data_IF_305105490024
#
_entry.id   IF_305105490024
#
_cell.length_a   1.000
_cell.length_b   1.000
_cell.length_c   1.000
_cell.angle_alpha   90.00
_cell.angle_beta   90.00
_cell.angle_gamma   90.00
#
_symmetry.space_group_name_H-M   'P 1'
#
loop_
_entity.id
_entity.type
_entity.pdbx_description
1 polymer ?
#
# COMPACT_ATOMS: atom_id res chain seq x y z
N UNK A 1 10.93 -6.62 -2.66
CA UNK A 1 10.48 -6.31 -1.19
C UNK A 1 11.18 -6.66 -0.40
N UNK A 2 11.84 -5.49 0.46
CA UNK A 2 12.36 -5.73 1.88
C UNK A 2 11.86 -6.07 2.74
N UNK A 3 11.91 -7.59 3.50
CA UNK A 3 11.15 -7.94 4.65
C UNK A 3 11.40 -7.13 5.74
N UNK A 4 10.64 -6.76 6.54
CA UNK A 4 10.58 -5.75 7.72
C UNK A 4 10.97 -6.74 8.73
N UNK A 5 12.65 -6.34 9.42
CA UNK A 5 12.55 -7.58 10.56
C UNK A 5 12.16 -7.24 11.73
N UNK A 6 10.82 -8.27 12.44
CA UNK A 6 9.71 -8.02 13.16
C UNK A 6 10.94 -8.44 14.47
N UNK A 7 11.07 -8.28 15.87
CA UNK A 7 11.41 -8.89 17.11
C UNK A 7 10.75 -10.66 17.00
N UNK A 8 11.11 -11.02 18.15
CA UNK A 8 10.67 -12.88 17.97
C UNK A 8 9.42 -12.85 18.60
N UNK A 9 8.95 -11.83 19.54
CA UNK A 9 7.59 -11.91 19.88
C UNK A 9 6.80 -11.47 18.99
N UNK A 10 6.84 -10.17 18.32
CA UNK A 10 5.87 -9.65 17.31
C UNK A 10 5.75 -10.99 16.17
N UNK A 11 6.75 -11.72 15.67
CA UNK A 11 6.22 -12.28 14.99
C UNK A 11 5.05 -13.52 15.49
N UNK A 12 5.30 -14.07 17.28
CA UNK A 12 4.42 -14.96 17.96
C UNK A 12 2.69 -14.30 17.39
N UNK A 13 2.71 -12.97 18.02
CA UNK A 13 1.41 -11.71 18.02
C UNK A 13 1.21 -11.54 16.48
N UNK A 14 1.98 -11.92 15.49
CA UNK A 14 1.08 -11.18 14.07
C UNK A 14 0.15 -12.11 13.64
N UNK A 15 0.39 -13.61 13.80
CA UNK A 15 -0.42 -14.73 13.45
C UNK A 15 -1.84 -15.02 14.25
N UNK A 16 -2.01 -14.09 15.40
CA UNK A 16 -2.98 -14.10 16.14
C UNK A 16 -4.12 -12.97 16.21
N UNK A 17 -5.67 -13.46 15.95
CA UNK A 17 -6.49 -12.42 16.28
C UNK A 17 -6.43 -11.84 17.45
N UNK A 18 -6.96 -10.00 17.14
CA UNK A 18 -6.76 -9.31 18.30
C UNK A 18 -7.06 -9.63 19.64
N UNK A 19 -8.40 -11.02 19.39
CA UNK A 19 -9.09 -10.99 20.30
C UNK A 19 -8.45 -12.44 21.59
N UNK A 20 -7.00 -13.10 20.01
CA UNK A 20 -6.61 -14.15 21.19
C UNK A 20 -5.17 -13.47 21.72
N UNK A 21 -4.77 -12.16 21.19
CA UNK A 21 -4.10 -11.29 22.15
C UNK A 21 -4.18 -10.96 23.08
N UNK A 22 -6.26 -10.72 23.46
CA UNK A 22 -5.96 -10.08 24.95
C UNK A 22 -6.30 -10.95 25.47
N UNK A 23 -6.57 -12.57 25.06
CA UNK A 23 -6.50 -13.85 25.99
C UNK A 23 -5.05 -14.19 26.64
N UNK A 24 -4.07 -13.73 25.77
CA UNK A 24 -2.97 -13.88 26.46
C UNK A 24 -2.35 -12.93 27.34
N UNK A 25 -2.63 -11.75 27.58
CA UNK A 25 -2.36 -10.48 28.15
C UNK A 25 -3.63 -10.84 29.57
N UNK A 26 -5.24 -11.14 29.77
CA UNK A 26 -5.60 -11.91 30.51
C UNK A 26 -5.25 -12.74 31.07
N UNK A 27 -4.41 -13.91 30.73
CA UNK A 27 -3.86 -14.98 31.40
C UNK A 27 -2.71 -14.73 32.12
N UNK A 28 -2.07 -14.20 31.49
CA UNK A 28 -0.35 -13.39 32.01
C UNK A 28 -1.10 -12.73 33.25
N UNK A 29 -2.11 -11.41 33.16
CA UNK A 29 -2.68 -11.20 34.34
C UNK A 29 -3.16 -11.96 35.45
N UNK A 30 -3.65 -12.72 34.75
CA UNK A 30 -3.93 -13.94 35.71
C UNK A 30 -2.81 -14.65 36.69
N UNK A 31 -2.12 -14.51 35.89
CA UNK A 31 -0.81 -15.82 36.62
C UNK A 31 0.04 -14.59 37.88
N UNK A 32 0.14 -13.31 36.94
CA UNK A 32 1.07 -12.71 38.28
C UNK A 32 0.41 -11.72 39.03
N UNK A 33 -1.42 -12.16 38.98
CA UNK A 33 -1.96 -11.77 40.08
C UNK A 33 -2.02 -13.08 41.48
N UNK A 34 -2.05 -13.95 40.44
CA UNK A 34 -1.92 -15.55 41.50
C UNK A 34 -0.58 -15.87 42.04
N UNK A 35 0.17 -15.34 41.63
CA UNK A 35 1.66 -15.52 42.45
C UNK A 35 1.87 -14.17 43.38
N UNK A 36 1.46 -13.09 42.51
CA UNK A 36 1.37 -11.94 43.90
C UNK A 36 0.91 -12.17 45.40
N UNK A 37 -0.60 -12.57 45.18
CA UNK A 37 -1.50 -13.05 46.39
C UNK A 37 -0.82 -14.21 46.94
N UNK A 38 -0.49 -15.15 46.05
CA UNK A 38 -0.28 -16.37 46.69
C UNK A 38 1.19 -15.86 47.61
N UNK A 39 2.32 -15.12 46.96
CA UNK A 39 3.58 -14.95 47.71
C UNK A 39 3.65 -14.37 48.72
N UNK A 40 2.38 -13.10 49.25
CA UNK A 40 1.76 -12.28 50.29
C UNK A 40 1.46 -13.24 50.96
N UNK A 41 0.42 -14.24 51.10
CA UNK A 41 0.10 -15.02 51.80
C UNK A 41 0.89 -16.01 52.36
N UNK A 42 1.61 -16.33 51.77
CA UNK A 42 2.94 -17.46 52.06
C UNK A 42 3.92 -17.01 53.15
N UNK A 43 4.02 -15.39 52.55
CA UNK A 43 5.17 -14.45 53.37
C UNK A 43 4.53 -14.23 55.12
N UNK A 44 2.89 -13.56 54.50
CA UNK A 44 2.35 -13.44 55.52
C UNK A 44 2.22 -14.46 57.18
N UNK A 45 2.05 -16.04 56.63
CA UNK A 45 2.49 -16.97 57.68
C UNK A 45 3.49 -16.89 58.19
N UNK A 46 4.83 -17.16 57.56
CA UNK A 46 5.95 -17.60 57.59
C UNK A 46 6.62 -16.22 58.40
N UNK A 47 5.72 -14.93 58.54
CA UNK A 47 6.67 -13.82 58.85
C UNK A 47 5.83 -14.01 60.95
N UNK A 48 4.49 -14.47 60.50
CA UNK A 48 4.21 -14.95 61.82
C UNK A 48 4.70 -15.71 62.71
N UNK A 49 5.06 -16.99 62.42
CA UNK A 49 5.83 -17.94 62.67
C UNK A 49 6.79 -17.64 63.41
N UNK A 50 7.84 -17.00 62.33
CA UNK A 50 9.33 -16.66 62.90
C UNK A 50 8.85 -15.22 64.53
N UNK A 51 8.19 -14.71 64.32
CA UNK A 51 7.70 -14.07 65.18
C UNK A 51 7.10 -14.03 66.71
N UNK A 52 6.04 -15.28 66.30
CA UNK A 52 5.58 -16.18 67.64
C UNK A 52 6.76 -16.64 68.35
N UNK A 53 8.33 -17.58 67.35
CA UNK A 53 9.13 -18.67 67.74
C UNK A 53 10.17 -16.86 68.47
N UNK A 54 10.05 -15.96 68.31
CA UNK A 54 10.73 -14.44 68.93
C UNK A 54 10.69 -14.31 69.48
N UNK A 55 9.01 -14.07 69.71
CA UNK A 55 8.48 -13.44 71.38
C UNK A 55 8.81 -14.42 72.37
N UNK A 56 8.04 -15.48 72.14
CA UNK A 56 8.70 -16.85 72.88
C UNK A 56 9.46 -17.08 73.91
N UNK A 57 10.76 -17.11 72.60
CA UNK A 57 12.35 -16.99 72.93
C UNK A 57 12.75 -15.99 73.69
N UNK A 58 12.18 -14.79 73.43
CA UNK A 58 12.65 -13.31 74.61
C UNK A 58 12.21 -13.40 75.86
N UNK A 59 10.97 -14.33 75.99
CA UNK A 59 9.88 -14.63 76.85
C UNK A 59 10.61 -15.81 77.75
N UNK A 60 11.30 -16.65 77.63
CA UNK A 60 11.93 -17.50 77.75
C UNK A 60 13.16 -17.20 78.42
N UNK A 61 14.00 -16.38 77.46
CA UNK A 61 15.01 -15.84 78.09
C UNK A 61 15.24 -14.52 79.05
N UNK A 62 13.96 -14.11 79.48
CA UNK A 62 13.55 -13.27 80.58
C UNK A 62 12.76 -13.94 81.32
N UNK A 63 12.66 -14.93 81.62
CA UNK A 63 12.19 -15.86 82.82
C UNK A 63 13.66 -16.30 83.12
N UNK A 64 14.57 -16.87 81.90
CA UNK A 64 16.08 -17.60 82.65
C UNK A 64 16.54 -15.96 83.60
N UNK A 65 16.93 -15.31 82.85
CA UNK A 65 17.76 -13.87 83.40
C UNK A 65 16.92 -13.78 84.67
N UNK A 66 15.72 -13.44 85.11
CA UNK A 66 15.21 -13.18 86.47
C UNK A 66 15.58 -14.28 87.25
N UNK A 67 16.05 -15.80 87.55
CA UNK A 67 16.62 -16.95 87.77
C UNK A 67 15.25 -17.12 88.54
N UNK A 68 14.40 -17.37 89.16
CA UNK A 68 13.23 -17.74 89.58
C UNK A 68 13.74 -18.98 90.86
N UNK A 69 12.98 -18.46 92.06
CA UNK A 69 13.69 -20.34 92.90
C UNK A 69 12.97 -21.54 92.33
N UNK A 70 11.53 -21.40 91.66
CA UNK A 70 11.03 -22.91 91.13
C UNK A 70 10.75 -22.14 89.81
N UNK A 71 11.30 -22.71 88.39
CA UNK A 71 11.12 -21.99 87.16
C UNK A 71 9.79 -23.20 86.13
N UNK A 72 9.73 -24.02 87.61
CA UNK A 72 8.84 -25.14 86.68
C UNK A 72 7.27 -24.78 86.94
N UNK A 73 7.15 -24.28 88.02
CA UNK A 73 5.75 -23.31 88.37
C UNK A 73 5.43 -22.47 87.46
N UNK A 74 5.69 -21.96 86.85
CA UNK A 74 5.30 -20.69 85.53
C UNK A 74 5.04 -21.79 84.17
N UNK A 75 3.37 -21.42 83.98
CA UNK A 75 2.64 -22.31 83.09
C UNK A 75 3.59 -22.22 81.56
N UNK A 76 3.23 -23.10 80.97
CA UNK A 76 4.00 -23.90 79.96
C UNK A 76 5.72 -24.11 79.60
N UNK A 77 6.39 -24.29 81.26
CA UNK A 77 7.30 -24.52 81.10
C UNK A 77 7.66 -25.98 81.17
N UNK A 78 8.45 -27.11 80.70
CA UNK A 78 8.72 -28.04 81.33
C UNK A 78 9.95 -28.74 81.05
N UNK A 79 10.54 -29.61 81.68
CA UNK A 79 11.79 -29.96 81.26
C UNK A 79 12.18 -30.61 80.08
N UNK A 80 13.42 -30.03 79.10
CA UNK A 80 13.53 -30.65 78.23
C UNK A 80 14.96 -32.01 78.44
N UNK A 81 15.04 -33.03 77.87
CA UNK A 81 16.12 -34.14 77.73
C UNK A 81 17.12 -33.62 76.78
N UNK A 82 16.97 -33.20 75.43
CA UNK A 82 17.62 -32.63 74.18
C UNK A 82 17.33 -31.30 74.17
N UNK A 83 18.22 -30.74 73.97
CA UNK A 83 18.27 -28.89 72.46
C UNK A 83 17.65 -29.55 71.46
N UNK A 84 16.41 -29.06 70.34
CA UNK A 84 15.91 -28.96 69.57
C UNK A 84 15.80 -27.54 68.75
N UNK A 85 15.72 -27.81 67.36
CA UNK A 85 15.13 -26.52 67.32
C UNK A 85 14.10 -25.91 67.64
N UNK A 86 13.69 -24.68 67.86
CA UNK A 86 12.89 -23.14 68.16
C UNK A 86 11.65 -23.90 66.63
N UNK A 87 10.57 -24.67 67.11
CA UNK A 87 9.48 -25.12 66.06
C UNK A 87 8.14 -24.22 66.03
N UNK A 88 7.75 -23.64 65.28
CA UNK A 88 6.44 -23.64 65.45
C UNK A 88 5.22 -23.95 64.82
N UNK A 89 4.60 -25.18 65.11
CA UNK A 89 3.30 -26.03 64.94
C UNK A 89 2.39 -26.01 64.85
N UNK A 90 1.29 -26.05 63.83
CA UNK A 90 -0.35 -25.68 64.36
C UNK A 90 -0.53 -25.01 65.59
N UNK A 91 -0.16 -23.67 65.61
CA UNK A 91 -0.25 -22.97 66.22
C UNK A 91 -0.10 -22.97 67.95
N UNK A 92 1.01 -23.95 67.74
CA UNK A 92 2.20 -24.17 69.19
C UNK A 92 3.28 -23.64 68.40
N UNK A 93 3.62 -22.54 69.71
CA UNK A 93 5.38 -22.18 69.36
C UNK A 93 5.93 -23.24 70.63
N UNK A 94 7.26 -23.87 70.49
CA UNK A 94 7.88 -24.60 71.00
C UNK A 94 9.46 -24.17 71.45
N UNK A 95 9.91 -23.38 72.13
CA UNK A 95 11.24 -23.02 72.09
C UNK A 95 12.30 -23.47 73.15
N UNK A 96 13.40 -23.72 73.30
CA UNK A 96 14.21 -24.08 73.93
C UNK A 96 15.66 -23.14 74.72
N UNK A 97 15.98 -23.34 75.63
CA UNK A 97 16.62 -22.06 76.48
C UNK A 97 17.58 -22.99 77.57
N UNK A 98 18.85 -23.25 78.43
CA UNK A 98 19.64 -23.15 79.12
C UNK A 98 19.88 -22.44 80.50
N UNK A 99 19.22 -22.90 81.53
CA UNK A 99 19.32 -22.01 82.68
C UNK A 99 20.63 -21.90 83.63
N UNK A 100 20.61 -20.96 84.39
CA UNK A 100 22.41 -20.57 84.47
C UNK A 100 22.42 -21.88 85.56
N UNK A 101 21.96 -22.76 85.99
CA UNK A 101 22.57 -24.06 86.32
C UNK A 101 22.65 -25.32 85.70
N UNK A 102 22.66 -25.35 84.58
CA UNK A 102 22.76 -25.80 83.63
C UNK A 102 21.70 -26.96 83.00
N UNK A 103 20.63 -26.52 83.12
CA UNK A 103 19.29 -27.27 83.30
C UNK A 103 18.62 -27.24 81.73
N UNK A 104 18.31 -27.89 81.02
CA UNK A 104 17.47 -27.51 79.64
C UNK A 104 16.31 -27.52 80.40
N UNK A 105 15.46 -26.56 79.08
CA UNK A 105 14.21 -25.91 79.51
C UNK A 105 13.56 -25.85 78.34
N UNK A 106 12.21 -26.10 78.17
CA UNK A 106 11.11 -25.60 76.72
C UNK A 106 9.99 -24.71 77.41
N UNK A 107 9.75 -23.65 76.88
CA UNK A 107 8.67 -23.43 77.02
C UNK A 107 7.66 -23.22 75.75
N UNK A 108 6.61 -23.67 76.07
CA UNK A 108 4.84 -23.99 74.91
C UNK A 108 4.35 -22.61 75.16
N UNK A 109 4.04 -22.15 74.19
CA UNK A 109 2.92 -21.41 74.39
C UNK A 109 1.65 -21.51 73.25
N UNK A 110 0.53 -21.72 73.56
CA UNK A 110 -0.55 -21.62 72.53
C UNK A 110 -0.74 -20.43 71.85
N UNK A 111 -0.63 -20.20 70.31
CA UNK A 111 -0.85 -18.96 69.94
C UNK A 111 -1.93 -19.46 68.34
N UNK A 112 -2.52 -20.43 68.73
CA UNK A 112 -3.71 -21.37 67.41
C UNK A 112 -4.56 -20.25 66.93
N UNK A 113 -5.21 -19.72 68.62
CA UNK A 113 -6.64 -18.40 67.76
C UNK A 113 -5.89 -17.27 67.42
N UNK A 114 -4.68 -16.99 67.55
CA UNK A 114 -3.98 -15.68 66.90
C UNK A 114 -3.89 -16.00 65.65
N UNK A 115 -2.82 -17.33 65.62
CA UNK A 115 -3.03 -18.06 64.04
C UNK A 115 -4.11 -18.16 63.04
N UNK A 116 -5.46 -18.66 63.28
CA UNK A 116 -6.22 -19.07 62.76
C UNK A 116 -6.60 -17.78 62.36
N UNK A 117 -6.73 -16.41 63.14
CA UNK A 117 -7.16 -14.99 62.69
C UNK A 117 -6.61 -15.13 61.86
N UNK A 118 -5.40 -14.94 61.85
CA UNK A 118 -4.12 -14.25 60.88
C UNK A 118 -4.66 -15.14 59.29
N UNK A 119 -4.91 -16.59 59.79
CA UNK A 119 -4.67 -17.52 58.28
C UNK A 119 -5.96 -17.06 57.69
N UNK A 120 -6.89 -16.57 58.67
CA UNK A 120 -8.67 -16.08 57.88
C UNK A 120 -8.20 -14.70 57.64
N UNK A 121 -7.49 -13.70 57.85
CA UNK A 121 -7.73 -12.15 57.20
C UNK A 121 -6.51 -12.82 55.88
N UNK A 122 -5.34 -13.47 55.66
CA UNK A 122 -4.29 -13.85 54.87
C UNK A 122 -5.40 -14.58 53.86
N UNK A 123 -6.27 -15.29 53.96
CA UNK A 123 -7.29 -15.93 53.04
C UNK A 123 -8.15 -14.95 52.80
N UNK A 124 -9.01 -14.28 53.56
CA UNK A 124 -9.66 -13.15 52.77
C UNK A 124 -8.73 -12.22 52.12
N UNK A 125 -7.84 -11.82 52.22
CA UNK A 125 -6.90 -10.69 51.63
C UNK A 125 -6.60 -11.25 50.16
N UNK A 126 -6.23 -12.72 49.91
CA UNK A 126 -6.17 -13.46 49.07
C UNK A 126 -7.08 -13.48 48.24
N UNK A 127 -8.60 -13.61 48.41
CA UNK A 127 -9.36 -13.93 48.09
C UNK A 127 -9.85 -12.18 46.96
N UNK A 128 -9.94 -11.47 48.22
CA UNK A 128 -10.24 -10.27 47.78
C UNK A 128 -9.18 -9.73 46.12
N UNK A 129 -8.41 -10.10 46.32
CA UNK A 129 -7.22 -9.37 45.42
C UNK A 129 -7.94 -10.06 44.11
N UNK A 130 -8.73 -11.22 43.69
CA UNK A 130 -8.95 -11.79 42.54
C UNK A 130 -10.41 -11.05 42.05
N UNK A 131 -11.03 -9.88 43.02
CA UNK A 131 -12.40 -8.70 42.48
C UNK A 131 -11.33 -8.16 41.63
N UNK A 132 -10.11 -8.08 41.45
CA UNK A 132 -9.68 -7.06 40.33
C UNK A 132 -9.27 -7.73 39.07
N UNK A 133 -10.12 -9.18 38.52
CA UNK A 133 -10.19 -10.19 37.47
C UNK A 133 -11.31 -9.14 37.18
N UNK A 134 -12.44 -9.14 37.31
CA UNK A 134 -13.24 -8.64 36.40
C UNK A 134 -13.61 -7.76 35.84
N UNK A 135 -13.13 -6.19 36.53
CA UNK A 135 -12.84 -4.93 36.52
C UNK A 135 -11.89 -5.19 35.01
N UNK A 136 -10.70 -6.50 34.72
CA UNK A 136 -9.53 -6.20 34.00
C UNK A 136 -10.24 -6.87 33.04
N UNK A 137 -11.10 -8.08 33.32
CA UNK A 137 -11.60 -8.80 31.78
C UNK A 137 -12.70 -7.72 31.25
N UNK A 138 -13.32 -7.09 31.99
CA UNK A 138 -14.08 -5.97 31.36
C UNK A 138 -13.13 -4.95 30.29
N UNK A 139 -11.99 -4.44 30.99
CA UNK A 139 -11.24 -4.02 30.34
C UNK A 139 -10.36 -4.09 29.19
N UNK A 140 -10.08 -5.43 29.17
CA UNK A 140 -9.96 -5.91 27.84
C UNK A 140 -10.46 -6.33 26.90
N UNK A 141 -11.90 -6.92 27.22
CA UNK A 141 -13.03 -6.85 26.16
C UNK A 141 -13.23 -5.42 25.48
N UNK A 142 -13.57 -4.51 26.03
CA UNK A 142 -13.20 -3.17 25.55
C UNK A 142 -12.58 -3.11 25.03
N UNK A 143 -11.36 -3.40 25.03
CA UNK A 143 -10.29 -2.87 24.27
C UNK A 143 -10.13 -3.73 22.68
N UNK A 144 -10.44 -5.02 23.16
CA UNK A 144 -10.67 -5.88 21.87
C UNK A 144 -11.72 -5.62 20.75
N UNK A 145 -13.16 -5.03 21.41
CA UNK A 145 -14.35 -4.57 21.02
C UNK A 145 -13.84 -3.46 20.10
N UNK A 146 -13.06 -2.53 20.67
CA UNK A 146 -12.86 -1.08 20.36
C UNK A 146 -11.65 -1.30 19.07
N UNK A 147 -10.72 -1.59 19.49
CA UNK A 147 -9.38 -2.20 18.07
C UNK A 147 -10.17 -2.92 17.06
N UNK A 148 -10.68 -3.94 17.37
CA UNK A 148 -11.56 -5.16 16.17
C UNK A 148 -12.30 -3.71 15.24
N UNK A 149 -13.67 -3.53 16.22
CA UNK A 149 -14.34 -2.28 14.85
C UNK A 149 -13.34 -1.39 14.53
N UNK A 150 -12.51 -0.67 14.78
CA UNK A 150 -12.16 0.52 13.82
C UNK A 150 -11.04 -0.79 12.26
N UNK A 151 -10.47 -1.60 12.84
CA UNK A 151 -9.98 -2.22 11.98
C UNK A 151 -10.50 -3.20 11.09
N UNK A 152 -11.86 -3.38 11.62
CA UNK A 152 -12.66 -4.07 10.49
C UNK A 152 -13.65 -2.79 9.50
N UNK A 153 -13.50 -1.91 10.21
CA UNK A 153 -14.13 -0.43 9.16
C UNK A 153 -12.88 -0.19 7.95
N UNK A 154 -11.57 0.03 8.99
CA UNK A 154 -10.32 0.14 7.79
C UNK A 154 -10.50 -1.30 6.61
N UNK A 155 -10.86 -2.74 7.05
CA UNK A 155 -10.39 -3.68 6.34
C UNK A 155 -11.55 -3.36 5.30
N UNK A 156 -13.03 -3.20 5.38
CA UNK A 156 -14.18 -3.46 4.64
C UNK A 156 -13.96 -2.17 3.65
N UNK A 157 -13.49 -1.70 4.14
CA UNK A 157 -13.05 0.16 3.36
C UNK A 157 -12.23 -0.11 2.25
N UNK A 158 -11.02 -1.01 2.67
CA UNK A 158 -9.69 -1.16 1.77
C UNK A 158 -10.44 -2.30 0.53
N UNK A 159 -11.05 -3.41 0.97
CA UNK A 159 -11.70 -3.89 0.18
C UNK A 159 -12.85 -3.59 -0.91
N UNK A 160 -13.49 -2.33 -0.49
CA UNK A 160 -14.35 -1.80 -1.21
C UNK A 160 -13.07 -1.12 -2.42
N UNK A 161 -12.68 -0.54 -2.14
CA UNK A 161 -11.55 0.20 -3.13
C UNK A 161 -10.74 -0.39 -4.35
N UNK A 162 -10.25 -1.74 -3.30
CA UNK A 162 -10.03 -2.90 -4.33
C UNK A 162 -10.43 -3.58 -5.52
N UNK A 163 -12.01 -3.58 -5.47
CA UNK A 163 -13.27 -3.82 -5.91
C UNK A 163 -13.99 -2.53 -6.78
N UNK A 164 -12.80 -0.91 -6.53
CA UNK A 164 -13.05 0.09 -7.38
C UNK A 164 -14.28 0.77 -7.15
N UNK A 165 -14.82 0.81 -5.92
CA UNK A 165 -15.50 1.67 -5.23
C UNK A 165 -14.85 2.78 -4.80
N UNK A 166 -14.12 3.86 -5.55
CA UNK A 166 -13.49 4.68 -5.12
C UNK A 166 -14.78 6.20 -4.63
N UNK A 167 -16.12 5.51 -4.53
CA UNK A 167 -16.90 6.73 -3.72
C UNK A 167 -17.36 6.62 -1.54
N UNK A 168 -16.74 5.31 -1.75
CA UNK A 168 -16.72 5.33 -0.34
C UNK A 168 -15.54 6.00 0.12
N UNK A 169 -15.47 6.65 1.55
CA UNK A 169 -14.86 7.44 2.15
C UNK A 169 -14.68 6.79 3.83
N UNK A 170 -13.70 6.96 4.52
CA UNK A 170 -13.64 6.87 5.76
C UNK A 170 -13.97 7.50 7.02
N UNK A 171 -14.02 8.64 6.32
CA UNK A 171 -14.33 9.96 7.19
C UNK A 171 -13.82 10.17 8.61
N UNK A 172 -12.05 9.67 8.67
CA UNK A 172 -11.98 9.77 9.97
C UNK A 172 -11.25 11.21 10.22
N UNK A 173 -11.30 11.81 11.16
CA UNK A 173 -10.70 13.23 11.65
C UNK A 173 -9.48 12.99 11.67
N UNK A 174 -8.57 13.98 11.57
CA UNK A 174 -7.08 14.27 11.52
C UNK A 174 -7.06 14.54 13.12
N UNK A 175 -6.49 13.47 14.14
CA UNK A 175 -6.55 13.27 14.91
C UNK A 175 -4.90 12.89 15.61
N UNK A 176 -4.88 12.77 16.96
CA UNK A 176 -3.34 12.16 17.13
C UNK A 176 -3.47 10.64 17.45
N UNK A 177 -4.74 9.89 16.48
CA UNK A 177 -4.90 8.70 16.97
C UNK A 177 -4.27 7.94 15.54
N UNK A 178 -3.52 6.53 15.99
CA UNK A 178 -3.21 5.92 14.75
C UNK A 178 -4.21 5.83 13.26
N UNK A 179 -5.47 5.67 13.63
CA UNK A 179 -6.58 5.10 12.88
C UNK A 179 -6.52 5.76 12.19
N UNK A 180 -6.65 7.14 12.58
CA UNK A 180 -7.06 8.74 11.28
C UNK A 180 -6.12 8.74 10.84
N UNK A 181 -4.87 8.96 11.20
CA UNK A 181 -4.21 8.86 10.48
C UNK A 181 -3.86 8.10 9.04
N UNK A 182 -4.10 6.99 9.18
CA UNK A 182 -4.28 5.96 7.95
C UNK A 182 -5.48 5.82 7.35
N UNK A 183 -6.44 6.80 8.25
CA UNK A 183 -7.62 6.73 7.44
C UNK A 183 -7.76 7.97 6.82
N UNK A 184 -7.42 8.92 6.95
CA UNK A 184 -6.63 10.57 6.28
C UNK A 184 -5.62 9.75 4.95
N UNK A 185 -4.71 8.72 5.23
CA UNK A 185 -4.09 8.70 4.14
C UNK A 185 -4.42 7.65 3.19
N UNK A 186 -5.55 7.05 3.12
CA UNK A 186 -6.59 6.11 2.30
C UNK A 186 -7.53 7.11 1.61
N UNK A 187 -7.95 8.05 2.20
CA UNK A 187 -9.16 8.86 1.61
C UNK A 187 -8.12 10.00 0.93
N UNK A 188 -6.82 10.18 1.11
CA UNK A 188 -6.59 10.69 -0.29
C UNK A 188 -5.80 9.80 -1.16
N UNK A 189 -5.36 8.91 -0.85
CA UNK A 189 -5.12 7.55 -2.28
C UNK A 189 -6.44 7.77 -3.07
N UNK A 190 -7.53 7.41 -2.51
CA UNK A 190 -9.19 7.34 -2.99
C UNK A 190 -9.23 8.84 -4.15
N UNK A 191 -9.03 9.63 -3.25
CA UNK A 191 -8.83 11.28 -4.11
C UNK A 191 -7.78 10.96 -5.50
N UNK A 192 -6.52 10.22 -5.45
CA UNK A 192 -5.35 10.30 -6.35
C UNK A 192 -5.94 9.24 -7.38
N UNK A 193 -6.64 8.03 -7.10
CA UNK A 193 -6.98 7.23 -7.74
C UNK A 193 -8.61 7.47 -8.76
N UNK A 194 -9.45 8.26 -8.16
CA UNK A 194 -10.59 8.86 -8.62
C UNK A 194 -9.97 9.79 -9.77
N UNK A 195 -8.66 11.15 -9.48
CA UNK A 195 -8.17 11.62 -10.73
C UNK A 195 -7.58 10.87 -11.89
N UNK A 196 -7.31 9.90 -11.53
CA UNK A 196 -6.22 9.38 -12.57
C UNK A 196 -7.18 8.75 -12.97
N UNK A 197 -8.25 8.35 -12.96
CA UNK A 197 -9.42 7.18 -13.53
C UNK A 197 -10.05 8.34 -14.63
N UNK A 198 -10.61 9.43 -13.97
CA UNK A 198 -11.26 10.57 -14.75
C UNK A 198 -10.23 11.54 -15.64
N UNK A 199 -8.82 11.29 -15.37
CA UNK A 199 -8.14 11.82 -16.61
C UNK A 199 -7.85 11.24 -17.41
N UNK A 200 -8.00 9.31 -17.37
CA UNK A 200 -7.89 8.47 -18.24
C UNK A 200 -9.51 8.17 -19.53
N UNK A 201 -10.31 8.31 -18.71
CA UNK A 201 -11.72 8.82 -18.92
C UNK A 201 -11.47 9.56 -20.18
N UNK A 202 -11.02 11.45 -19.62
CA UNK A 202 -11.25 12.53 -20.55
C UNK A 202 -10.31 12.39 -21.99
N UNK A 203 -9.17 11.29 -21.74
CA UNK A 203 -8.19 11.02 -22.70
C UNK A 203 -8.52 10.39 -23.08
N UNK A 204 -9.36 9.01 -22.99
CA UNK A 204 -10.32 8.13 -24.11
C UNK A 204 -11.21 8.46 -24.88
N UNK A 205 -11.99 9.89 -24.56
CA UNK A 205 -13.34 10.54 -24.90
C UNK A 205 -11.93 11.26 -25.74
N UNK A 206 -11.30 12.25 -25.99
CA UNK A 206 -10.29 12.85 -26.95
C UNK A 206 -10.04 12.13 -27.80
N UNK A 207 -9.44 10.86 -27.49
CA UNK A 207 -9.21 10.05 -28.65
C UNK A 207 -10.02 9.43 -29.19
N UNK A 208 -11.42 9.59 -28.77
CA UNK A 208 -12.49 8.38 -29.33
C UNK A 208 -12.78 9.83 -30.44
N UNK A 209 -13.06 11.21 -30.19
CA UNK A 209 -13.45 12.15 -30.93
C UNK A 209 -12.42 12.44 -32.06
N UNK A 210 -10.79 12.40 -31.87
CA UNK A 210 -9.70 12.53 -32.74
C UNK A 210 -10.23 11.22 -33.87
N UNK A 211 -10.32 10.27 -33.46
CA UNK A 211 -10.48 8.76 -33.86
C UNK A 211 -11.94 9.15 -35.20
N UNK A 212 -12.92 10.02 -34.66
CA UNK A 212 -13.86 10.19 -35.71
C UNK A 212 -13.91 11.22 -36.41
N UNK A 213 -12.84 12.35 -35.69
CA UNK A 213 -12.73 13.37 -37.09
C UNK A 213 -11.56 12.65 -38.06
N UNK A 214 -10.60 12.01 -38.06
CA UNK A 214 -9.77 11.34 -38.42
C UNK A 214 -10.48 10.37 -39.52
N UNK A 215 -11.93 9.59 -39.51
CA UNK A 215 -12.81 9.03 -40.07
C UNK A 215 -13.42 10.01 -41.39
N UNK A 216 -14.33 11.03 -40.56
CA UNK A 216 -14.45 12.23 -41.68
C UNK A 216 -13.34 12.87 -42.64
N UNK A 217 -12.30 12.87 -42.03
CA UNK A 217 -11.19 13.59 -43.15
C UNK A 217 -10.41 12.36 -43.89
N UNK A 218 -10.65 11.34 -43.70
CA UNK A 218 -10.16 9.77 -44.50
C UNK A 218 -11.23 10.14 -45.42
N UNK A 219 -12.88 10.20 -45.28
CA UNK A 219 -14.07 9.96 -46.15
C UNK A 219 -13.47 11.40 -47.51
N UNK A 220 -13.27 12.43 -47.05
CA UNK A 220 -13.02 13.70 -47.58
C UNK A 220 -11.94 13.66 -48.43
N UNK A 221 -10.99 13.14 -48.37
CA UNK A 221 -9.53 12.59 -48.86
C UNK A 221 -9.65 11.29 -50.19
N UNK A 222 -10.62 10.54 -49.47
CA UNK A 222 -11.19 9.36 -50.66
C UNK A 222 -11.86 10.39 -51.98
N UNK A 223 -12.75 11.06 -51.33
CA UNK A 223 -13.14 12.35 -52.60
C UNK A 223 -12.62 12.87 -53.30
N UNK A 224 -11.21 13.55 -52.82
CA UNK A 224 -10.73 14.78 -53.55
C UNK A 224 -9.83 13.37 -54.15
N UNK A 225 -9.50 12.36 -53.80
CA UNK A 225 -8.61 11.26 -54.80
C UNK A 225 -9.55 11.39 -55.80
N UNK A 226 -10.65 10.69 -55.75
CA UNK A 226 -11.54 10.27 -56.78
C UNK A 226 -11.95 11.63 -57.74
N UNK A 227 -12.01 12.95 -57.68
CA UNK A 227 -11.62 13.86 -58.37
C UNK A 227 -10.54 14.31 -59.18
N UNK A 228 -9.25 14.19 -58.41
CA UNK A 228 -7.82 14.35 -59.06
C UNK A 228 -8.05 13.28 -59.83
N UNK A 229 -8.10 12.13 -59.75
CA UNK A 229 -8.08 11.09 -60.86
C UNK A 229 -8.89 11.22 -62.56
N UNK A 230 -9.71 11.76 -62.21
CA UNK A 230 -10.64 12.56 -63.05
C UNK A 230 -10.30 13.68 -63.84
N UNK A 231 -9.80 14.60 -62.95
CA UNK A 231 -8.93 15.61 -63.37
C UNK A 231 -7.60 15.00 -64.27
N UNK A 232 -6.50 14.36 -63.94
CA UNK A 232 -5.59 13.61 -65.03
C UNK A 232 -6.69 13.07 -65.62
N UNK A 233 -7.55 12.38 -65.99
CA UNK A 233 -7.87 11.39 -67.06
C UNK A 233 -8.48 12.25 -68.05
N UNK A 234 -8.96 14.18 -67.75
CA UNK A 234 -9.45 15.12 -68.73
C UNK A 234 -8.04 15.60 -69.19
N UNK A 235 -6.88 15.59 -68.47
CA UNK A 235 -5.46 16.03 -68.78
C UNK A 235 -5.02 14.74 -69.98
N UNK A 236 -5.04 13.70 -69.69
CA UNK A 236 -4.20 12.32 -70.20
C UNK A 236 -5.09 12.50 -71.77
N UNK A 237 -6.48 12.94 -71.91
CA UNK A 237 -7.17 13.32 -73.10
C UNK A 237 -7.34 14.34 -73.35
N UNK A 238 -6.41 15.59 -73.01
CA UNK A 238 -6.21 17.28 -73.46
C UNK A 238 -4.70 16.72 -73.86
N UNK A 239 -3.47 15.76 -73.53
CA UNK A 239 -2.46 15.72 -74.15
C UNK A 239 -2.58 14.91 -75.12
N UNK A 240 -3.39 13.65 -75.84
CA UNK A 240 -3.33 13.17 -76.43
C UNK A 240 -4.19 13.78 -78.13
N UNK A 241 -5.33 14.90 -77.30
CA UNK A 241 -5.52 16.01 -78.44
C UNK A 241 -4.76 16.79 -79.04
N UNK A 242 -3.64 17.10 -77.97
CA UNK A 242 -2.64 18.06 -78.55
C UNK A 242 -1.29 17.06 -78.99
N UNK A 243 -1.40 15.99 -78.93
CA UNK A 243 -0.48 15.09 -79.52
C UNK A 243 -0.68 15.01 -80.90
N UNK A 244 -1.77 14.65 -81.47
CA UNK A 244 -2.92 14.57 -82.74
C UNK A 244 -2.70 15.82 -83.46
N UNK A 245 -3.28 17.30 -83.09
CA UNK A 245 -3.26 18.26 -82.97
C UNK A 245 -1.42 18.57 -83.59
N UNK A 246 -0.44 18.78 -82.89
CA UNK A 246 1.31 18.92 -83.26
C UNK A 246 1.21 17.78 -83.83
N UNK A 247 0.84 16.36 -84.60
CA UNK A 247 1.51 15.87 -85.95
C UNK A 247 0.51 16.52 -86.83
N UNK A 248 -0.84 16.73 -86.91
CA UNK A 248 -1.62 17.39 -87.95
C UNK A 248 -0.43 18.72 -88.46
N UNK A 249 -0.29 19.96 -87.14
CA UNK A 249 0.35 20.47 -87.80
C UNK A 249 2.09 20.14 -88.23
N UNK A 250 2.61 19.43 -87.95
CA UNK A 250 3.96 18.98 -88.74
C UNK A 250 3.70 18.45 -90.07
N UNK A 251 2.46 17.79 -89.86
CA UNK A 251 1.97 17.31 -91.58
C UNK A 251 1.93 18.53 -92.09
N UNK A 252 1.19 19.49 -92.41
CA UNK A 252 0.90 20.64 -92.79
C UNK A 252 2.09 21.25 -92.91
N UNK A 253 2.69 21.23 -92.14
CA UNK A 253 4.00 22.21 -92.73
C UNK A 253 4.57 21.38 -93.28
N UNK A 254 4.85 20.26 -93.55
CA UNK A 254 5.87 19.25 -94.41
C UNK A 254 5.05 18.88 -95.80
N UNK A 255 4.01 19.31 -95.69
CA UNK A 255 2.90 19.29 -96.84
C UNK A 255 3.30 21.06 -97.89
N UNK A 256 2.97 22.07 -96.70
CA UNK A 256 3.06 23.03 -97.64
C UNK A 256 4.85 23.59 -97.63
N UNK A 257 5.71 22.51 -97.32
CA UNK A 257 7.08 22.42 -97.49
C UNK A 257 7.39 21.88 -99.26
N UNK A 258 6.49 20.80 -99.36
CA UNK A 258 6.53 20.41 -100.58
C UNK A 258 5.74 20.68 -101.30
N UNK A 259 4.82 21.69 -101.34
CA UNK A 259 4.20 22.92 -102.58
C UNK A 259 5.06 23.37 -102.89
N UNK A 260 5.67 24.23 -101.76
CA UNK A 260 6.38 25.44 -102.00
C UNK A 260 8.00 25.56 -102.66
N UNK A 261 8.03 24.06 -102.92
CA UNK A 261 9.38 23.19 -103.43
C UNK A 261 9.01 23.11 -105.01
N UNK A 262 7.72 22.50 -105.27
CA UNK A 262 6.89 22.39 -106.29
C UNK A 262 6.85 23.45 -106.50
N UNK A 263 6.46 24.35 -106.42
CA UNK A 263 5.98 26.23 -106.82
C UNK A 263 7.50 26.81 -107.24
N UNK A 264 8.54 26.64 -105.99
CA UNK A 264 9.35 27.02 -106.49
C UNK A 264 10.06 26.34 -108.30
N UNK A 265 10.23 25.24 -108.73
CA UNK A 265 10.68 24.33 -109.61
C UNK A 265 9.29 24.87 -110.96
N UNK A 266 8.01 25.25 -110.52
CA UNK A 266 7.13 26.23 -111.66
C UNK A 266 8.18 27.16 -111.85
N UNK A 267 8.32 28.13 -110.84
CA UNK A 267 8.43 29.64 -111.20
C UNK A 267 10.27 29.45 -112.49
N UNK A 268 10.85 28.53 -112.10
CA UNK A 268 11.77 28.30 -112.54
C UNK A 268 11.92 27.80 -113.79
N UNK A 269 11.30 27.13 -114.71
CA UNK A 269 10.50 27.05 -115.55
C UNK A 269 9.77 27.82 -116.14
N UNK A 270 9.12 28.89 -115.65
CA UNK A 270 8.56 30.28 -116.02
C UNK A 270 9.49 31.04 -116.16
N UNK A 271 10.33 30.97 -115.50
CA UNK A 271 11.46 31.85 -115.59
C UNK A 271 12.76 31.59 -116.53
N UNK A 272 12.39 30.46 -117.24
CA UNK A 272 13.38 29.85 -119.02
C UNK A 272 12.38 30.26 -119.57
N UNK A 273 10.98 29.98 -119.65
CA UNK A 273 10.05 30.57 -120.99
C UNK A 273 10.26 31.92 -120.98
N UNK A 274 10.48 33.02 -119.93
CA UNK A 274 10.19 34.43 -120.06
C UNK A 274 11.80 34.52 -120.88
N UNK A 275 12.75 34.09 -120.40
CA UNK A 275 13.88 34.39 -120.92
C UNK A 275 13.78 34.03 -122.19
N UNK A 276 13.73 32.55 -123.16
CA UNK A 276 13.37 32.36 -124.10
C UNK A 276 12.54 33.39 -124.87
N UNK A 277 11.16 33.84 -124.18
CA UNK A 277 10.36 34.77 -124.96
C UNK A 277 11.57 36.15 -125.26
N UNK A 278 12.12 36.95 -124.29
CA UNK A 278 13.48 38.18 -124.50
C UNK A 278 13.80 38.08 -125.46
N UNK A 279 14.81 36.41 -125.50
CA UNK A 279 15.55 36.46 -126.66
C UNK A 279 14.94 36.12 -127.97
N UNK A 280 13.82 35.58 -128.59
CA UNK A 280 12.79 35.55 -129.17
C UNK A 280 12.62 37.26 -129.68
N UNK A 281 12.48 37.90 -128.61
CA UNK A 281 11.62 39.45 -128.73
C UNK A 281 13.45 40.04 -129.58
N UNK A 282 14.56 39.61 -128.88
CA UNK A 282 15.76 40.59 -129.23
C UNK A 282 16.24 39.96 -130.84
N UNK A 283 16.18 38.91 -131.24
CA UNK A 283 15.97 38.24 -132.36
C UNK A 283 15.12 38.90 -133.47
N UNK A 284 13.84 39.16 -132.82
CA UNK A 284 13.15 39.36 -133.79
C UNK A 284 13.01 41.09 -134.13
N UNK A 285 13.77 41.85 -132.82
CA UNK A 285 14.36 43.43 -132.98
C UNK A 285 15.61 43.66 -133.66
N UNK A 286 16.24 42.81 -133.91
CA UNK A 286 17.62 42.66 -135.05
C UNK A 286 16.64 42.27 -136.15
N UNK A 287 16.16 41.04 -136.62
CA UNK A 287 15.58 41.11 -138.03
C UNK A 287 14.94 42.47 -138.72
N UNK A 288 13.94 43.21 -137.64
CA UNK A 288 13.29 44.16 -137.98
C UNK A 288 15.07 45.55 -138.32
N UNK A 289 15.98 45.29 -137.29
CA UNK A 289 16.59 46.44 -137.47
C UNK A 289 17.28 46.16 -139.02
N UNK A 290 18.00 44.95 -139.26
CA UNK A 290 18.57 44.18 -140.67
C UNK A 290 17.36 44.61 -141.70
N UNK A 291 16.33 44.59 -141.68
CA UNK A 291 15.22 45.04 -142.82
C UNK A 291 15.25 46.58 -143.02
N UNK A 292 15.40 47.19 -141.89
CA UNK A 292 15.51 48.85 -141.78
C UNK A 292 16.43 49.28 -142.36
N UNK A 293 17.71 48.08 -142.61
CA UNK A 293 18.85 48.77 -143.03
C UNK A 293 19.50 48.28 -144.67
N UNK A 294 18.59 47.41 -144.97
CA UNK A 294 18.76 47.64 -146.30
C UNK A 294 17.30 48.20 -147.07
#
# INVERSE_FOLDING_TARGET
MREVEFRTIDRLFIKMSINDKMWVIFLLFLVALTSVAGSRYLNDLHQFEQQSIANVQAKLDGIIEANPTDIYQITGISKANHQQKSLFADGVTTVYGTTSAGELVRLTEHAGNQYNALRSDALTSFLLSFLWVLPFAVFCYWVATFIGGALWVLYTTTEKIGDGDLTSRLGFHPGRDEFGTIGCALDKSMDTLSELVNSVKESANTLSETSSAFEQDMKLSETQITHQYQTLDSVATAMEEMTASAKEVSSISQQATMQSDQDAQKIETSRSRVQHVIAEIETLSSYIEQASSS
#
